data_IF_361756119210
#
_entry.id   IF_361756119210
#
_cell.length_a   1.000
_cell.length_b   1.000
_cell.length_c   1.000
_cell.angle_alpha   90.00
_cell.angle_beta   90.00
_cell.angle_gamma   90.00
#
_symmetry.space_group_name_H-M   'P 1'
#
loop_
_entity.id
_entity.type
_entity.pdbx_description
1 polymer ?
#
# COMPACT_ATOMS: atom_id res chain seq x y z
N UNK A 1 -7.51 -13.96 26.03
CA UNK A 1 -6.38 -12.96 26.79
C UNK A 1 -7.40 -11.95 27.31
N UNK A 2 -7.20 -11.14 28.42
CA UNK A 2 -7.69 -10.75 29.73
C UNK A 2 -6.46 -9.36 29.55
N UNK A 3 -6.01 -8.70 28.11
CA UNK A 3 -5.97 -7.74 28.63
C UNK A 3 -6.58 -6.66 29.47
N UNK A 4 -6.58 -5.80 30.48
CA UNK A 4 -6.83 -4.74 30.46
C UNK A 4 -6.36 -3.48 29.00
N UNK A 5 -7.71 -2.98 28.74
CA UNK A 5 -7.49 -1.44 27.69
C UNK A 5 -7.41 -0.46 28.02
N UNK A 6 -6.88 -0.58 29.48
CA UNK A 6 -6.85 0.72 30.23
C UNK A 6 -5.03 1.76 30.07
N UNK A 7 -4.21 0.44 29.34
CA UNK A 7 -2.98 0.98 29.64
C UNK A 7 -2.57 -0.11 27.36
N UNK A 8 -1.20 0.92 26.86
CA UNK A 8 -1.18 0.06 25.87
C UNK A 8 0.50 1.15 25.36
N UNK A 9 0.96 0.59 24.62
CA UNK A 9 2.05 1.50 24.91
C UNK A 9 1.81 2.54 23.33
N UNK A 10 0.90 1.60 22.32
CA UNK A 10 0.62 2.69 20.92
C UNK A 10 -0.78 2.30 20.83
N UNK A 11 -1.73 3.49 20.69
CA UNK A 11 -2.55 3.97 20.11
C UNK A 11 -2.88 4.22 18.84
N UNK A 12 -2.81 3.60 17.95
CA UNK A 12 -3.35 3.49 16.09
C UNK A 12 -4.84 4.01 15.95
N UNK A 13 -5.22 5.27 15.86
CA UNK A 13 -6.22 5.88 15.35
C UNK A 13 -7.10 5.62 13.80
N UNK A 14 -7.64 4.68 13.67
CA UNK A 14 -7.95 4.43 11.99
C UNK A 14 -7.23 3.31 11.28
N UNK A 15 -8.32 2.33 10.54
CA UNK A 15 -7.46 0.84 10.33
C UNK A 15 -7.13 0.69 8.29
N UNK A 16 -6.84 2.27 8.11
CA UNK A 16 -6.35 2.36 6.71
C UNK A 16 -4.95 1.90 7.04
N UNK A 17 -4.29 1.58 5.13
CA UNK A 17 -3.13 1.20 5.17
C UNK A 17 -1.90 2.00 6.12
N UNK A 18 -2.05 2.96 6.06
CA UNK A 18 -1.07 4.04 6.66
C UNK A 18 -1.59 3.73 8.52
N UNK A 19 -2.84 3.35 9.07
CA UNK A 19 -2.71 3.01 10.60
C UNK A 19 -2.09 1.71 10.29
N UNK A 20 -2.96 0.51 9.81
CA UNK A 20 -2.19 -0.91 9.92
C UNK A 20 -0.74 -0.96 9.97
N UNK A 21 -0.47 -0.28 8.95
CA UNK A 21 1.34 -0.37 8.48
C UNK A 21 1.97 0.13 10.16
N UNK A 22 1.56 1.73 10.54
CA UNK A 22 1.89 1.20 11.87
C UNK A 22 1.82 0.90 12.97
N UNK A 23 0.81 -0.45 13.05
CA UNK A 23 0.21 -0.61 14.18
C UNK A 23 1.15 -2.32 13.99
N UNK A 24 1.27 -2.56 12.64
CA UNK A 24 1.93 -3.71 12.54
C UNK A 24 3.64 -3.57 12.59
N UNK A 25 3.63 -2.61 12.03
CA UNK A 25 5.90 -2.38 12.80
C UNK A 25 5.82 -1.80 13.80
N UNK A 26 4.97 -1.11 14.96
CA UNK A 26 5.15 -1.45 16.26
C UNK A 26 4.42 -2.43 17.07
N UNK A 27 3.98 -3.66 16.77
CA UNK A 27 3.76 -4.79 17.20
C UNK A 27 4.98 -6.01 16.82
N UNK A 28 5.94 -5.61 15.70
CA UNK A 28 7.12 -6.51 15.51
C UNK A 28 7.86 -6.02 16.11
N UNK A 29 7.86 -5.02 16.84
CA UNK A 29 8.64 -4.09 17.43
C UNK A 29 9.13 -4.57 19.37
N UNK A 30 7.81 -5.10 19.26
CA UNK A 30 7.25 -6.04 20.50
C UNK A 30 6.30 -4.99 21.24
N UNK A 31 6.03 -3.84 21.26
CA UNK A 31 5.15 -3.27 21.73
C UNK A 31 3.36 -3.71 21.60
N UNK A 32 2.85 -3.02 22.62
CA UNK A 32 1.28 -3.71 22.80
C UNK A 32 1.04 -2.44 22.20
N UNK A 33 -0.55 -2.64 20.78
CA UNK A 33 -0.54 -2.03 20.62
C UNK A 33 -2.55 -2.09 20.33
N UNK A 34 -3.15 -0.82 20.40
CA UNK A 34 -4.37 -0.63 19.83
C UNK A 34 -4.84 0.30 18.76
N UNK A 35 -5.64 -0.56 18.25
CA UNK A 35 -6.32 -0.14 16.82
C UNK A 35 -8.09 0.12 17.11
N UNK A 36 -7.60 1.39 17.14
CA UNK A 36 -9.39 1.70 17.16
C UNK A 36 -9.97 2.25 15.28
N UNK A 37 -10.86 1.98 15.11
CA UNK A 37 -11.58 1.31 14.15
C UNK A 37 -13.10 1.98 14.31
N UNK A 38 -13.72 3.18 14.01
CA UNK A 38 -14.77 3.24 13.74
C UNK A 38 -15.62 2.61 13.35
N UNK A 39 -15.84 2.72 12.16
CA UNK A 39 -16.28 1.46 11.56
C UNK A 39 -16.80 0.17 11.94
N UNK A 40 -17.74 -1.20 11.43
CA UNK A 40 -17.35 -1.96 11.83
C UNK A 40 -16.30 -2.94 10.90
N UNK A 41 -15.95 -2.58 9.93
CA UNK A 41 -15.04 -2.90 9.03
C UNK A 41 -13.83 -2.22 8.92
N UNK A 42 -12.85 -2.80 8.49
CA UNK A 42 -11.59 -2.35 8.51
C UNK A 42 -11.15 -1.40 6.70
N UNK A 43 -9.69 -0.64 6.91
CA UNK A 43 -9.67 -0.37 5.83
C UNK A 43 -9.95 1.10 4.80
N UNK A 44 -10.97 1.78 5.52
CA UNK A 44 -11.70 2.63 5.60
C UNK A 44 -11.78 2.92 4.18
N UNK A 45 -11.02 4.14 3.49
CA UNK A 45 -11.00 4.67 1.89
C UNK A 45 -9.41 3.85 1.60
N UNK A 46 -8.54 3.07 1.94
CA UNK A 46 -7.87 2.51 1.04
C UNK A 46 -8.55 0.95 1.22
N UNK A 47 -9.53 0.38 1.71
CA UNK A 47 -9.90 -0.70 1.30
C UNK A 47 -11.02 -0.67 0.00
N UNK A 48 -11.30 0.99 -0.80
CA UNK A 48 -12.00 0.97 -1.36
C UNK A 48 -11.06 1.17 -2.57
N UNK A 49 -10.04 1.82 -2.77
CA UNK A 49 -8.82 2.29 -3.60
C UNK A 49 -8.20 0.99 -4.58
N UNK A 50 -7.98 1.54 -5.84
CA UNK A 50 -7.35 0.32 -6.39
C UNK A 50 -6.25 -0.10 -5.91
N UNK A 51 -5.74 0.17 -4.53
CA UNK A 51 -4.62 -0.71 -3.69
C UNK A 51 -3.16 -0.61 -4.30
N UNK A 52 -3.14 0.24 -5.47
CA UNK A 52 -1.72 0.76 -6.28
C UNK A 52 -0.81 1.56 -5.20
N UNK A 53 0.49 0.93 -4.35
CA UNK A 53 1.06 1.90 -4.28
C UNK A 53 2.72 2.29 -5.28
N UNK A 54 2.85 3.67 -4.97
CA UNK A 54 3.96 4.03 -5.58
C UNK A 54 4.88 4.44 -4.93
N UNK A 55 6.02 3.50 -5.06
CA UNK A 55 7.08 3.54 -4.35
C UNK A 55 8.87 3.61 -5.14
N UNK A 56 9.28 4.51 -5.31
CA UNK A 56 10.18 4.50 -6.40
C UNK A 56 11.81 4.06 -5.89
N UNK A 57 12.05 3.14 -6.73
CA UNK A 57 13.15 1.90 -6.41
C UNK A 57 13.15 1.27 -5.27
N UNK A 58 11.39 0.67 -5.06
CA UNK A 58 11.30 -0.65 -4.34
C UNK A 58 12.13 -1.57 -4.94
N UNK A 59 12.29 -2.41 -4.10
CA UNK A 59 13.36 -3.92 -4.15
C UNK A 59 12.71 -4.76 -5.28
N UNK A 60 11.34 -4.60 -5.13
CA UNK A 60 10.62 -6.18 -5.89
C UNK A 60 10.73 -5.80 -7.82
N UNK A 61 10.48 -4.36 -7.89
CA UNK A 61 10.27 -4.01 -9.16
C UNK A 61 11.80 -4.19 -10.12
N UNK A 62 12.19 -5.51 -10.43
CA UNK A 62 13.34 -5.91 -10.99
C UNK A 62 13.65 -6.11 -12.29
N UNK A 63 12.29 -5.83 -13.00
CA UNK A 63 12.41 -6.01 -14.60
C UNK A 63 11.73 -4.44 -15.07
N UNK A 64 12.74 -3.36 -15.61
CA UNK A 64 12.40 -2.58 -15.29
C UNK A 64 13.74 -2.16 -17.12
N UNK A 65 12.94 -1.47 -18.22
CA UNK A 65 13.83 -1.40 -19.20
C UNK A 65 14.86 -0.02 -19.15
N UNK A 66 14.52 0.69 -18.23
CA UNK A 66 15.55 1.47 -17.43
C UNK A 66 15.24 1.36 -16.05
N UNK A 67 16.98 1.71 -15.19
CA UNK A 67 16.67 1.68 -13.67
C UNK A 67 16.43 3.42 -13.32
N UNK A 68 15.49 3.20 -12.46
CA UNK A 68 14.64 4.21 -11.82
C UNK A 68 16.08 4.82 -10.46
N UNK A 69 15.81 5.98 -10.11
CA UNK A 69 17.12 6.68 -9.03
C UNK A 69 16.01 7.45 -8.06
N UNK A 70 16.53 7.44 -6.93
CA UNK A 70 15.87 8.37 -6.13
C UNK A 70 16.18 10.04 -6.43
N UNK A 71 17.48 10.46 -7.11
CA UNK A 71 17.37 11.48 -7.57
C UNK A 71 16.55 12.08 -8.48
N UNK A 72 15.51 10.86 -9.71
CA UNK A 72 14.83 11.12 -10.49
C UNK A 72 13.44 11.21 -10.45
N UNK A 73 13.33 10.49 -8.93
CA UNK A 73 11.72 10.19 -8.13
C UNK A 73 11.68 11.68 -7.57
N UNK A 74 12.85 12.31 -7.17
CA UNK A 74 13.27 13.70 -6.26
C UNK A 74 12.65 14.64 -7.33
N UNK A 75 13.32 14.62 -8.30
CA UNK A 75 12.92 15.56 -9.50
C UNK A 75 11.60 15.84 -10.01
N UNK A 76 11.30 14.90 -9.92
CA UNK A 76 9.91 14.43 -10.37
C UNK A 76 8.75 14.92 -9.45
N UNK A 77 9.03 14.58 -8.41
CA UNK A 77 7.81 15.33 -6.90
C UNK A 77 8.00 16.46 -7.00
N UNK A 78 9.51 17.22 -6.90
CA UNK A 78 9.87 18.76 -7.10
C UNK A 78 8.73 19.43 -8.33
N UNK A 79 8.77 18.72 -9.47
CA UNK A 79 8.69 19.58 -10.64
C UNK A 79 6.66 19.41 -10.26
N UNK A 80 6.27 17.94 -9.51
CA UNK A 80 4.55 17.73 -9.56
C UNK A 80 4.53 18.93 -8.35
N UNK A 81 5.10 18.54 -7.51
CA UNK A 81 4.38 19.61 -6.05
C UNK A 81 4.25 21.52 -6.28
N UNK A 82 5.40 21.82 -7.19
CA UNK A 82 5.74 23.04 -7.26
C UNK A 82 5.99 24.13 -6.32
N UNK A 83 5.38 25.07 -5.48
CA UNK A 83 5.24 25.59 -4.63
C UNK A 83 5.07 24.92 -3.16
N UNK A 84 4.36 23.72 -3.27
CA UNK A 84 4.23 23.24 -1.95
C UNK A 84 5.56 21.91 -1.87
N UNK A 85 6.54 21.69 -2.70
CA UNK A 85 7.30 20.60 -2.20
C UNK A 85 7.99 20.97 -1.07
N UNK A 86 8.29 19.73 -0.24
CA UNK A 86 8.68 20.02 0.93
C UNK A 86 9.69 19.04 1.07
N UNK A 87 11.13 19.40 0.86
CA UNK A 87 12.31 18.35 0.45
C UNK A 87 12.50 17.55 1.93
N UNK A 88 12.36 17.77 3.23
CA UNK A 88 12.19 16.78 4.46
C UNK A 88 11.51 15.87 4.37
N UNK A 89 9.89 16.08 3.59
CA UNK A 89 8.90 14.95 3.29
C UNK A 89 9.16 14.22 2.47
N UNK A 90 9.79 14.50 1.46
CA UNK A 90 10.49 14.22 0.43
C UNK A 90 11.59 13.24 0.57
N UNK A 91 12.31 13.21 1.20
CA UNK A 91 13.83 12.68 1.61
C UNK A 91 13.21 11.65 2.32
N UNK A 92 12.40 11.76 3.26
CA UNK A 92 12.03 10.74 4.15
C UNK A 92 11.26 9.86 3.39
N UNK A 93 10.15 10.31 2.53
CA UNK A 93 9.09 9.33 1.60
C UNK A 93 10.61 8.78 0.90
N UNK A 94 11.32 8.91 0.09
CA UNK A 94 11.98 8.23 -0.87
C UNK A 94 13.14 6.93 -0.52
N UNK A 95 13.23 7.63 1.04
CA UNK A 95 14.47 6.80 2.08
C UNK A 95 13.53 5.58 2.53
N UNK A 96 12.41 5.78 3.07
CA UNK A 96 11.29 4.89 3.76
C UNK A 96 10.74 4.03 3.27
N UNK A 97 10.16 4.52 2.15
CA UNK A 97 9.28 3.90 0.79
C UNK A 97 10.13 2.55 0.58
N UNK A 98 11.22 2.61 -0.02
CA UNK A 98 12.26 1.20 -0.26
C UNK A 98 12.06 -0.02 1.12
N UNK A 99 12.70 0.62 2.37
CA UNK A 99 12.51 -0.06 3.56
C UNK A 99 11.11 -0.29 3.70
N UNK A 100 10.52 0.30 3.96
CA UNK A 100 9.06 -0.06 4.18
C UNK A 100 8.58 -1.40 2.98
N UNK A 101 9.03 -1.38 1.77
CA UNK A 101 8.46 -2.65 1.23
C UNK A 101 9.54 -3.78 1.46
N UNK A 102 10.30 -3.51 2.47
CA UNK A 102 11.51 -4.66 2.35
C UNK A 102 10.95 -5.31 3.89
N UNK A 103 10.51 -4.55 4.52
CA UNK A 103 10.22 -4.93 5.94
C UNK A 103 8.89 -5.53 6.12
N UNK A 104 7.80 -5.12 5.08
CA UNK A 104 6.50 -6.12 4.97
C UNK A 104 6.83 -7.19 4.18
N UNK A 105 7.70 -7.12 3.62
CA UNK A 105 7.53 -8.58 2.59
C UNK A 105 8.87 -9.95 3.51
N UNK A 106 9.47 -9.35 4.21
CA UNK A 106 10.37 -10.02 4.63
C UNK A 106 10.10 -10.53 6.17
N UNK A 107 9.11 -9.44 6.70
CA UNK A 107 8.95 -9.74 8.12
C UNK A 107 7.56 -10.21 8.55
N UNK A 108 6.34 -9.95 7.40
CA UNK A 108 5.03 -10.20 7.56
C UNK A 108 4.80 -11.06 6.13
N UNK A 109 3.20 -11.21 6.37
CA UNK A 109 2.49 -12.17 5.45
C UNK A 109 2.38 -11.54 4.19
N UNK A 110 2.24 -10.11 3.86
CA UNK A 110 1.99 -9.07 3.25
C UNK A 110 3.24 -9.21 1.92
N UNK A 111 2.74 -9.87 0.86
CA UNK A 111 3.31 -9.86 -0.38
C UNK A 111 2.79 -9.11 -1.17
N UNK A 112 3.83 -8.59 -2.02
CA UNK A 112 3.56 -7.52 -2.97
C UNK A 112 4.35 -8.02 -4.65
N UNK A 113 3.30 -7.42 -5.46
CA UNK A 113 3.93 -7.67 -6.72
C UNK A 113 4.07 -6.01 -7.04
N UNK A 114 4.76 -6.37 -8.33
CA UNK A 114 5.26 -5.47 -9.32
C UNK A 114 3.86 -5.14 -10.51
N UNK A 115 3.73 -3.77 -10.79
CA UNK A 115 3.11 -3.55 -11.71
C UNK A 115 3.73 -2.84 -12.89
N UNK A 116 4.80 -3.98 -13.84
CA UNK A 116 5.74 -3.36 -14.41
C UNK A 116 5.41 -2.11 -15.61
N UNK A 117 4.30 -1.88 -16.24
CA UNK A 117 3.41 -1.57 -16.93
C UNK A 117 2.54 -0.49 -16.57
N UNK A 118 2.90 0.25 -15.56
CA UNK A 118 1.80 1.10 -15.06
C UNK A 118 2.87 2.25 -15.16
N UNK A 119 2.63 3.52 -15.67
CA UNK A 119 2.84 4.62 -15.71
C UNK A 119 2.96 5.67 -14.21
N UNK A 120 3.57 6.29 -14.40
CA UNK A 120 3.52 8.03 -13.58
C UNK A 120 2.31 8.50 -14.57
N UNK A 121 1.51 8.99 -13.62
CA UNK A 121 0.13 10.22 -13.51
C UNK A 121 0.75 11.25 -15.20
N UNK A 122 2.12 11.51 -14.87
CA UNK A 122 2.32 12.32 -15.69
C UNK A 122 4.27 12.15 -16.25
N UNK A 123 4.40 10.92 -17.03
CA UNK A 123 5.37 10.05 -17.24
C UNK A 123 6.50 11.33 -18.29
N UNK A 124 5.69 12.79 -18.68
CA UNK A 124 6.76 13.32 -19.55
C UNK A 124 7.13 14.61 -18.79
N UNK A 125 6.67 14.51 -17.40
CA UNK A 125 7.28 15.39 -16.54
C UNK A 125 8.94 14.91 -16.39
N UNK A 126 9.59 16.17 -15.73
CA UNK A 126 11.60 15.66 -15.29
C UNK A 126 11.40 14.61 -14.73
N UNK A 127 12.10 14.08 -14.80
CA UNK A 127 11.95 12.76 -13.75
C UNK A 127 11.08 11.53 -13.70
N UNK A 128 9.96 11.75 -14.63
CA UNK A 128 8.64 11.19 -14.63
C UNK A 128 8.97 9.40 -15.18
N UNK A 129 8.56 8.59 -15.19
CA UNK A 129 8.59 7.16 -15.84
C UNK A 129 7.58 6.30 -16.51
N UNK A 130 7.26 5.91 -17.38
CA UNK A 130 6.58 5.12 -17.97
C UNK A 130 6.32 4.02 -17.19
N UNK A 131 6.82 3.33 -16.52
CA UNK A 131 6.77 2.09 -16.16
C UNK A 131 7.80 1.82 -14.37
N UNK A 132 7.12 1.09 -13.49
CA UNK A 132 8.42 0.32 -12.45
C UNK A 132 8.38 0.55 -11.25
N UNK A 133 7.40 1.91 -10.97
CA UNK A 133 7.51 2.48 -9.78
C UNK A 133 6.10 2.39 -8.71
N UNK A 134 5.06 1.45 -9.29
CA UNK A 134 3.88 0.95 -8.93
C UNK A 134 4.25 -0.24 -8.56
N UNK A 135 3.82 -0.70 -7.45
CA UNK A 135 3.12 -1.97 -6.82
C UNK A 135 2.14 -2.28 -6.35
N UNK A 136 1.10 -3.64 -6.34
CA UNK A 136 0.19 -3.41 -5.08
C UNK A 136 0.30 -4.82 -4.15
N UNK A 137 -0.63 -5.00 -3.46
CA UNK A 137 -0.64 -6.41 -2.87
C UNK A 137 -1.08 -7.62 -3.36
N UNK A 138 -0.09 -8.70 -3.56
CA UNK A 138 -0.89 -9.53 -4.15
C UNK A 138 -1.96 -10.45 -3.55
N UNK A 139 -2.98 -11.21 -4.23
CA UNK A 139 -3.87 -11.40 -3.89
C UNK A 139 -3.27 -12.81 -2.97
N UNK A 140 -4.47 -12.94 -1.89
CA UNK A 140 -4.12 -13.87 -0.91
C UNK A 140 -5.75 -14.79 -0.79
N UNK A 141 -5.60 -15.92 -0.41
CA UNK A 141 -6.88 -16.37 0.77
C UNK A 141 -7.11 -15.96 1.57
N UNK A 142 -8.44 -15.65 1.46
CA UNK A 142 -9.37 -15.07 2.16
C UNK A 142 -9.45 -15.90 3.07
N UNK A 143 -9.99 -16.95 3.13
CA UNK A 143 -10.20 -18.37 4.07
C UNK A 143 -8.89 -18.36 5.52
N UNK A 144 -7.71 -17.54 5.31
CA UNK A 144 -6.90 -17.74 6.33
C UNK A 144 -7.23 -16.58 7.06
N UNK A 145 -7.93 -15.76 7.01
CA UNK A 145 -8.68 -14.90 7.97
C UNK A 145 -9.74 -15.55 8.78
N UNK A 146 -10.25 -16.85 8.62
CA UNK A 146 -11.32 -17.51 9.43
C UNK A 146 -12.61 -16.08 9.85
N UNK A 147 -13.15 -16.56 10.59
CA UNK A 147 -13.83 -15.18 11.20
C UNK A 147 -13.76 -13.73 10.82
N UNK A 148 -12.37 -13.47 10.95
CA UNK A 148 -12.04 -12.08 10.61
C UNK A 148 -12.40 -11.81 9.13
N UNK A 149 -12.40 -12.17 8.15
CA UNK A 149 -13.37 -12.29 6.57
C UNK A 149 -14.41 -11.41 6.76
N UNK A 150 -15.15 -11.51 7.94
CA UNK A 150 -16.75 -10.37 7.62
C UNK A 150 -16.36 -9.26 8.10
N UNK A 151 -15.05 -8.92 9.06
CA UNK A 151 -14.79 -7.90 9.33
C UNK A 151 -13.53 -6.91 8.28
N UNK A 152 -13.70 -7.26 7.06
CA UNK A 152 -13.54 -6.58 6.26
C UNK A 152 -14.75 -5.98 4.51
N UNK A 153 -13.85 -4.87 4.40
CA UNK A 153 -15.25 -3.95 4.16
C UNK A 153 -15.48 -4.68 2.76
N UNK A 154 -17.12 -4.79 2.48
CA UNK A 154 -17.26 -5.29 1.32
C UNK A 154 -17.50 -4.56 0.15
N UNK A 155 -17.04 -5.07 -1.19
CA UNK A 155 -16.87 -4.23 -2.02
C UNK A 155 -17.67 -3.13 -2.78
N UNK A 156 -17.70 -2.29 -3.13
CA UNK A 156 -18.80 -1.31 -4.04
C UNK A 156 -19.19 -1.50 -4.57
N UNK A 157 -20.23 -1.72 -4.64
CA UNK A 157 -21.65 -2.49 -5.78
C UNK A 157 -21.45 -1.91 -7.59
N UNK A 158 -20.97 -0.54 -7.54
CA UNK A 158 -20.76 -0.19 -9.14
C UNK A 158 -19.40 -0.31 -9.80
N UNK A 159 -18.66 -1.21 -8.70
CA UNK A 159 -17.35 -1.29 -9.33
C UNK A 159 -17.26 -3.20 -9.15
N UNK A 160 -18.17 -4.06 -8.88
CA UNK A 160 -18.27 -5.33 -8.05
C UNK A 160 -19.74 -6.17 -9.77
N UNK A 161 -18.89 -7.08 -9.94
CA UNK A 161 -19.59 -8.12 -10.82
C UNK A 161 -20.41 -9.38 -9.91
N UNK A 162 -21.62 -9.60 -9.48
CA UNK A 162 -21.31 -11.08 -8.65
C UNK A 162 -20.51 -11.29 -7.19
N UNK A 163 -20.06 -10.42 -6.55
CA UNK A 163 -19.25 -10.23 -5.22
C UNK A 163 -18.14 -9.86 -5.57
N UNK A 164 -17.36 -9.91 -6.74
CA UNK A 164 -16.17 -9.79 -7.31
C UNK A 164 -15.86 -8.44 -7.59
N UNK A 165 -14.69 -7.37 -7.56
CA UNK A 165 -14.13 -6.31 -7.29
C UNK A 165 -13.32 -6.04 -8.66
N UNK A 166 -13.62 -5.37 -9.62
CA UNK A 166 -12.92 -5.55 -11.11
C UNK A 166 -12.10 -4.45 -10.33
N UNK A 167 -10.92 -4.78 -10.20
CA UNK A 167 -9.57 -3.66 -9.98
C UNK A 167 -9.38 -4.07 -11.27
N UNK A 168 -8.12 -2.88 -12.04
CA UNK A 168 -7.42 -2.98 -13.36
C UNK A 168 -6.32 -4.02 -13.69
N UNK A 169 -6.62 -5.19 -13.11
CA UNK A 169 -5.71 -6.19 -13.64
C UNK A 169 -6.11 -7.62 -14.20
N UNK A 170 -5.57 -8.15 -14.00
CA UNK A 170 -5.98 -9.92 -14.89
C UNK A 170 -7.08 -10.82 -14.60
N UNK A 171 -7.57 -9.97 -13.20
CA UNK A 171 -9.10 -10.44 -13.33
C UNK A 171 -10.46 -10.39 -14.02
N UNK A 172 -9.96 -9.34 -15.02
CA UNK A 172 -10.61 -9.30 -16.59
C UNK A 172 -10.42 -10.65 -17.64
N UNK A 173 -9.59 -11.43 -17.43
CA UNK A 173 -9.00 -12.41 -17.99
C UNK A 173 -9.74 -13.62 -17.59
N UNK A 174 -9.99 -13.64 -16.19
CA UNK A 174 -10.89 -14.75 -15.61
C UNK A 174 -12.22 -14.92 -15.95
N UNK A 175 -12.86 -13.53 -17.03
CA UNK A 175 -13.99 -13.77 -17.08
C UNK A 175 -14.21 -14.19 -18.71
N UNK A 176 -13.43 -14.33 -19.92
CA UNK A 176 -13.06 -14.04 -20.65
C UNK A 176 -12.74 -15.45 -21.65
N UNK A 177 -12.59 -16.57 -20.83
CA UNK A 177 -12.46 -18.10 -21.00
C UNK A 177 -13.53 -18.87 -20.64
#
# INVERSE_FOLDING_TARGET
MSGHLDEVDVIVVGSGAGGLAAAVAAKKLGLEVLVLEKEPYFGGTTARSGGVLWIPNNPISTFRPEPDSPEDARTYLRHECGAHYDAARVEAFLTKGPRMVDFFVRHTDVQLIPLPDYPDYHAESPGGRTAGRSIMAAPMDGRELGDRIRHLRPPLREITFVGMMFNSSAEISHFFN
#
